data_IF_826629831489
#
_entry.id   IF_826629831489
#
_cell.length_a   1.000
_cell.length_b   1.000
_cell.length_c   1.000
_cell.angle_alpha   90.00
_cell.angle_beta   90.00
_cell.angle_gamma   90.00
#
_symmetry.space_group_name_H-M   'P 1'
#
loop_
_entity.id
_entity.type
_entity.pdbx_description
1 polymer ?
#
# COMPACT_ATOMS: atom_id res chain seq x y z
N UNK A 1 6.33 -22.67 -11.34
CA UNK A 1 7.62 -21.48 -11.57
C UNK A 1 7.63 -20.00 -11.00
N UNK A 2 8.68 -19.91 -9.97
CA UNK A 2 7.94 -18.60 -9.44
C UNK A 2 8.80 -17.34 -10.51
N UNK A 3 7.83 -16.37 -10.37
CA UNK A 3 8.14 -15.13 -11.56
C UNK A 3 9.33 -14.64 -10.82
N UNK A 4 10.50 -14.40 -11.63
CA UNK A 4 11.37 -13.41 -10.96
C UNK A 4 11.33 -11.88 -10.97
N UNK A 5 11.59 -11.42 -9.71
CA UNK A 5 11.74 -9.85 -9.87
C UNK A 5 12.42 -9.06 -11.21
N UNK A 6 11.64 -7.87 -11.77
CA UNK A 6 11.80 -7.06 -12.80
C UNK A 6 12.84 -5.89 -11.88
N UNK A 7 12.93 -5.96 -10.68
CA UNK A 7 13.88 -4.91 -9.72
C UNK A 7 15.16 -5.39 -9.13
N UNK A 8 15.85 -4.63 -8.73
CA UNK A 8 16.95 -4.92 -8.00
C UNK A 8 16.11 -4.57 -6.80
N UNK A 9 16.03 -6.10 -5.84
CA UNK A 9 15.29 -5.99 -4.71
C UNK A 9 16.09 -5.16 -3.41
N UNK A 10 17.33 -4.57 -3.17
CA UNK A 10 17.71 -3.72 -2.60
C UNK A 10 17.15 -2.54 -3.03
N UNK A 11 17.29 -2.18 -4.20
CA UNK A 11 17.23 -1.25 -4.61
C UNK A 11 15.81 -0.64 -4.22
N UNK A 12 14.80 -1.59 -4.25
CA UNK A 12 12.98 -0.85 -4.02
C UNK A 12 13.13 -1.47 -2.45
N UNK A 13 13.95 -1.94 -1.90
CA UNK A 13 13.19 -2.34 -0.21
C UNK A 13 13.09 -0.80 0.54
N UNK A 14 13.68 0.35 0.66
CA UNK A 14 12.96 1.64 1.08
C UNK A 14 11.65 1.80 0.99
N UNK A 15 10.96 1.20 -0.17
CA UNK A 15 9.30 1.32 -0.93
C UNK A 15 8.33 0.08 -0.06
N UNK A 16 8.90 -0.92 0.69
CA UNK A 16 8.57 -1.93 1.26
C UNK A 16 8.35 -1.51 2.64
N UNK A 17 10.04 -1.31 2.91
CA UNK A 17 9.96 -0.67 4.51
C UNK A 17 8.75 0.13 5.46
N UNK A 18 8.62 1.22 4.26
CA UNK A 18 7.75 2.07 4.78
C UNK A 18 6.55 2.11 4.93
N UNK A 19 6.12 0.80 4.00
CA UNK A 19 4.89 0.30 4.69
C UNK A 19 4.92 -0.61 6.39
N UNK A 20 5.78 -1.44 6.27
CA UNK A 20 6.40 -2.17 7.44
C UNK A 20 6.72 -1.39 8.34
N UNK A 21 7.58 -0.48 8.57
CA UNK A 21 7.37 0.46 9.47
C UNK A 21 6.41 0.79 10.15
N UNK A 22 5.27 0.85 9.75
CA UNK A 22 3.43 0.92 10.19
C UNK A 22 2.91 -0.16 9.98
N UNK A 23 3.77 -1.42 10.34
CA UNK A 23 2.97 -2.61 10.45
C UNK A 23 2.85 -3.57 9.48
N UNK A 24 3.11 -3.02 8.66
CA UNK A 24 2.18 -3.45 6.89
C UNK A 24 2.92 -4.45 6.71
N UNK A 25 2.47 -6.08 6.64
CA UNK A 25 3.45 -7.12 6.41
C UNK A 25 3.05 -7.58 4.93
N UNK A 26 4.57 -7.55 4.88
CA UNK A 26 5.26 -8.39 2.84
C UNK A 26 4.03 -9.67 2.41
N UNK A 27 3.93 -9.91 1.74
CA UNK A 27 3.06 -11.06 1.47
C UNK A 27 4.17 -11.24 -0.17
N UNK A 28 5.09 -12.39 0.39
CA UNK A 28 6.09 -12.68 -1.14
C UNK A 28 5.65 -13.76 -1.80
N UNK A 29 4.90 -14.67 -1.53
CA UNK A 29 4.08 -15.93 -1.95
C UNK A 29 2.76 -15.71 -2.33
N UNK A 30 2.04 -16.26 -3.56
CA UNK A 30 0.81 -17.17 -3.57
C UNK A 30 0.12 -18.02 -2.05
N UNK A 31 0.47 -18.99 -1.40
CA UNK A 31 0.20 -19.12 -0.56
C UNK A 31 -0.29 -18.15 0.65
N UNK A 32 1.12 -17.17 0.86
CA UNK A 32 1.01 -16.41 2.08
C UNK A 32 -0.78 -15.44 1.42
N UNK A 33 -0.67 -14.70 0.49
CA UNK A 33 -2.41 -14.20 0.06
C UNK A 33 -3.15 -15.07 0.20
N UNK A 34 -3.33 -16.76 0.15
CA UNK A 34 -4.40 -17.42 0.54
C UNK A 34 -4.66 -17.27 1.81
N UNK A 35 -3.40 -17.54 2.64
CA UNK A 35 -4.03 -17.59 3.98
C UNK A 35 -4.58 -16.60 4.56
N UNK A 36 -4.30 -14.93 3.98
CA UNK A 36 -4.80 -13.94 4.46
C UNK A 36 -5.80 -14.00 4.06
N UNK A 37 -6.47 -13.89 2.85
CA UNK A 37 -8.11 -13.64 2.20
C UNK A 37 -8.63 -14.73 1.85
N UNK A 38 -8.02 -16.27 1.48
CA UNK A 38 -8.75 -17.12 1.63
C UNK A 38 -9.61 -17.75 2.65
N UNK A 39 -9.24 -17.68 3.71
CA UNK A 39 -9.85 -17.58 5.21
C UNK A 39 -10.08 -16.40 5.91
N UNK A 40 -10.02 -15.58 5.24
CA UNK A 40 -9.88 -14.31 6.47
C UNK A 40 -11.41 -13.84 7.65
N UNK A 41 -11.59 -13.95 8.90
CA UNK A 41 -12.08 -13.85 9.47
C UNK A 41 -11.95 -12.17 9.97
N UNK A 42 -13.19 -11.01 9.63
CA UNK A 42 -12.83 -9.75 10.03
C UNK A 42 -11.97 -9.22 8.77
N UNK A 43 -11.48 -7.88 9.15
CA UNK A 43 -11.05 -7.19 8.19
C UNK A 43 -9.47 -7.30 7.73
N UNK A 44 -9.50 -7.13 6.41
CA UNK A 44 -7.67 -6.89 5.71
C UNK A 44 -7.85 -6.07 4.84
N UNK A 45 -6.72 -5.35 4.84
CA UNK A 45 -6.41 -4.05 4.14
C UNK A 45 -5.23 -4.43 3.07
N UNK A 46 -5.10 -4.17 2.12
CA UNK A 46 -4.64 -5.23 0.82
C UNK A 46 -3.81 -3.76 -0.09
N UNK A 47 -2.31 -3.56 0.06
CA UNK A 47 -1.93 -2.72 -1.03
C UNK A 47 -1.37 -3.28 -1.97
N UNK A 48 -1.32 -3.31 -2.88
CA UNK A 48 -0.86 -3.87 -4.54
C UNK A 48 0.20 -2.38 -4.20
N UNK A 49 1.73 -2.36 -3.69
CA UNK A 49 2.47 -1.43 -4.00
C UNK A 49 3.39 -1.94 -5.01
N UNK A 50 4.33 -0.18 -5.32
CA UNK A 50 4.43 -0.21 -7.04
C UNK A 50 5.98 0.80 -6.76
N UNK A 51 6.89 1.21 -8.15
CA UNK A 51 7.77 2.10 -7.68
C UNK A 51 7.37 3.24 -8.40
N UNK A 52 5.91 3.19 -8.80
CA UNK A 52 5.58 4.41 -9.55
C UNK A 52 5.27 5.29 -8.57
N UNK A 53 5.59 7.01 -8.96
CA UNK A 53 5.88 8.53 -8.22
C UNK A 53 4.23 8.64 -7.64
N UNK A 54 3.23 7.80 -8.26
CA UNK A 54 1.77 7.62 -7.36
C UNK A 54 2.11 7.10 -6.14
N UNK A 55 2.54 5.63 -5.69
CA UNK A 55 2.34 4.86 -5.10
C UNK A 55 3.54 6.12 -3.86
N UNK A 56 4.64 6.48 -3.96
CA UNK A 56 5.43 7.14 -3.38
C UNK A 56 4.62 8.54 -2.87
N UNK A 57 4.03 9.28 -3.99
CA UNK A 57 3.57 10.51 -3.75
C UNK A 57 2.09 10.59 -2.83
N UNK A 58 0.95 9.48 -2.69
CA UNK A 58 0.19 9.64 -2.53
C UNK A 58 -0.60 8.33 -1.91
N UNK A 59 -0.32 6.62 -2.35
CA UNK A 59 -1.12 5.88 -2.00
C UNK A 59 -0.21 5.22 -0.85
N UNK A 60 0.93 5.48 -0.38
CA UNK A 60 1.75 4.48 1.07
C UNK A 60 1.84 5.77 1.71
N UNK A 61 2.02 6.83 1.71
CA UNK A 61 1.64 8.23 2.24
C UNK A 61 0.60 8.05 3.40
N UNK A 62 -0.79 8.30 2.30
CA UNK A 62 -2.30 8.03 2.69
C UNK A 62 -2.93 6.87 3.23
N UNK A 63 -2.02 5.87 3.06
CA UNK A 63 -2.62 4.52 3.98
C UNK A 63 -1.82 4.47 5.26
N UNK A 64 -0.02 4.96 5.83
CA UNK A 64 0.21 5.39 6.59
C UNK A 64 -0.54 5.83 7.68
N UNK A 65 -1.08 7.24 6.73
CA UNK A 65 -1.65 8.49 7.71
C UNK A 65 -3.23 7.41 8.19
N UNK A 66 -3.99 7.18 7.43
CA UNK A 66 -5.03 6.29 7.52
C UNK A 66 -5.07 5.29 8.55
N UNK A 67 -3.81 4.53 9.10
CA UNK A 67 -3.11 3.51 10.08
C UNK A 67 -3.21 4.14 11.28
N UNK A 68 -3.19 5.44 11.21
CA UNK A 68 -3.40 6.30 12.49
C UNK A 68 -4.36 6.52 13.33
N UNK A 69 -5.77 6.60 12.47
CA UNK A 69 -7.07 6.73 13.02
C UNK A 69 -7.44 5.70 13.79
N UNK A 70 -8.36 6.10 14.86
CA UNK A 70 -9.01 5.21 15.64
C UNK A 70 -9.44 3.97 15.67
N UNK A 71 -10.16 3.91 14.77
CA UNK A 71 -10.54 2.25 13.89
C UNK A 71 -10.01 1.97 12.92
N UNK A 72 -9.48 0.76 13.27
CA UNK A 72 -8.05 0.60 12.10
C UNK A 72 -8.92 -1.09 11.38
N UNK A 73 -7.97 -1.87 10.40
CA UNK A 73 -8.32 -3.15 9.71
C UNK A 73 -7.71 -4.32 10.81
N UNK A 74 -7.97 -5.36 11.02
CA UNK A 74 -7.49 -5.91 11.69
C UNK A 74 -5.95 -6.94 11.30
N UNK A 75 -6.12 -6.88 9.63
CA UNK A 75 -4.88 -7.17 8.99
C UNK A 75 -4.84 -5.93 8.27
N UNK A 76 -3.06 -5.65 7.79
CA UNK A 76 -3.11 -5.19 6.89
C UNK A 76 -1.51 -5.33 6.26
N UNK A 77 -1.93 -5.56 4.89
CA UNK A 77 -0.61 -6.38 3.94
C UNK A 77 -0.21 -5.77 2.62
N UNK A 78 0.91 -6.15 2.01
CA UNK A 78 1.06 -5.93 0.86
C UNK A 78 1.70 -6.79 0.10
N UNK A 79 1.81 -6.71 -0.90
CA UNK A 79 1.80 -7.16 -2.21
C UNK A 79 2.90 -5.79 -3.37
N UNK A 80 3.72 -6.58 -3.67
CA UNK A 80 4.81 -5.39 -4.03
C UNK A 80 4.99 -5.94 -6.21
N UNK A 81 4.27 -5.22 -6.45
CA UNK A 81 4.09 -4.76 -8.21
C UNK A 81 5.43 -5.06 -8.96
N UNK A 82 6.03 -5.86 -9.72
CA UNK A 82 7.34 -6.25 -10.59
C UNK A 82 8.11 -6.81 -9.55
N UNK A 83 8.12 -7.18 -8.15
CA UNK A 83 9.17 -8.18 -7.18
C UNK A 83 8.62 -9.17 -6.84
N UNK A 84 7.07 -9.00 -6.25
CA UNK A 84 6.73 -10.23 -5.90
C UNK A 84 5.33 -10.70 -6.88
N UNK A 85 5.63 -10.95 -8.21
CA UNK A 85 4.87 -11.04 -8.89
C UNK A 85 3.95 -11.90 -8.64
N UNK A 86 3.81 -13.47 -8.37
CA UNK A 86 3.19 -14.93 -8.10
C UNK A 86 1.98 -13.98 -6.92
N UNK A 87 2.57 -13.25 -6.24
CA UNK A 87 1.65 -13.10 -5.32
C UNK A 87 0.91 -11.93 -5.43
N UNK A 88 1.49 -10.63 -6.57
CA UNK A 88 0.70 -9.55 -6.90
C UNK A 88 -0.47 -10.77 -7.88
N UNK A 89 -0.10 -11.75 -8.03
CA UNK A 89 -0.99 -12.02 -9.78
C UNK A 89 -2.32 -12.50 -8.78
N UNK A 90 -1.73 -13.27 -7.37
CA UNK A 90 -2.94 -13.96 -6.60
C UNK A 90 -3.58 -12.80 -5.86
N UNK A 91 -3.06 -12.10 -5.66
CA UNK A 91 -4.13 -10.74 -4.67
C UNK A 91 -5.08 -10.25 -5.44
N UNK A 92 -4.42 -9.93 -6.95
CA UNK A 92 -5.34 -9.22 -8.33
C UNK A 92 -6.52 -10.78 -8.49
N UNK A 93 -6.40 -11.65 -8.23
CA UNK A 93 -7.79 -12.71 -8.35
C UNK A 93 -8.79 -12.72 -7.15
N UNK A 94 -8.43 -12.61 -6.46
CA UNK A 94 -9.27 -11.63 -5.35
C UNK A 94 -10.03 -10.60 -5.61
N UNK A 95 -9.66 -9.56 -6.04
CA UNK A 95 -10.16 -8.16 -6.79
C UNK A 95 -10.52 -8.38 -8.01
N UNK A 96 -10.98 -9.55 -8.36
CA UNK A 96 -11.81 -9.92 -10.12
C UNK A 96 -12.51 -8.75 -10.44
N UNK A 97 -12.92 -8.11 -9.41
CA UNK A 97 -14.01 -6.95 -10.11
C UNK A 97 -13.38 -5.66 -10.78
N UNK A 98 -12.04 -5.53 -10.71
CA UNK A 98 -11.24 -4.15 -11.24
C UNK A 98 -10.39 -4.74 -11.86
N UNK A 99 -9.96 -3.98 -13.26
CA UNK A 99 -8.74 -4.03 -13.96
C UNK A 99 -7.33 -4.11 -13.01
N UNK A 100 -6.66 -5.03 -13.18
CA UNK A 100 -5.25 -5.33 -12.85
C UNK A 100 -5.08 -3.94 -12.64
N UNK A 101 -4.23 -3.31 -11.71
CA UNK A 101 -3.70 -1.78 -11.89
C UNK A 101 -2.04 -1.52 -10.20
N UNK A 102 -1.77 -0.76 -10.50
CA UNK A 102 -1.00 -0.77 -9.80
C UNK A 102 0.41 0.60 -9.59
N UNK A 103 -0.37 1.46 -8.07
CA UNK A 103 -0.73 1.05 -6.78
C UNK A 103 -2.13 0.98 -7.00
N UNK A 104 -2.50 0.33 -6.17
CA UNK A 104 -4.06 -0.01 -5.77
C UNK A 104 -4.44 -0.45 -4.37
N UNK A 105 -5.60 0.02 -3.69
CA UNK A 105 -5.42 -0.24 -1.79
C UNK A 105 -7.12 -1.00 -1.63
N UNK A 106 -6.90 -2.44 -1.03
CA UNK A 106 -8.31 -2.77 -1.49
C UNK A 106 -8.96 -3.27 -0.20
N UNK A 107 -10.08 -3.29 0.37
CA UNK A 107 -10.36 -3.61 1.92
C UNK A 107 -11.32 -4.77 1.57
N UNK A 108 -10.92 -5.43 2.31
CA UNK A 108 -11.77 -6.95 2.27
C UNK A 108 -12.06 -7.33 3.77
N UNK A 109 -13.73 -7.86 3.90
CA UNK A 109 -14.37 -8.36 4.85
C UNK A 109 -14.75 -9.67 4.95
N UNK A 110 -13.81 -10.30 5.86
CA UNK A 110 -14.80 -11.83 5.96
C UNK A 110 -14.52 -12.38 4.57
N UNK A 111 -13.77 -12.07 3.66
CA UNK A 111 -13.07 -12.51 2.41
C UNK A 111 -13.30 -11.92 1.47
N UNK A 112 -14.74 -11.25 1.37
CA UNK A 112 -15.59 -9.99 0.53
C UNK A 112 -14.44 -9.19 0.04
N UNK A 113 -14.49 -8.45 -1.00
CA UNK A 113 -14.10 -7.35 -1.06
C UNK A 113 -15.04 -6.13 -0.97
N UNK A 114 -15.26 -5.38 0.20
CA UNK A 114 -15.91 -4.26 0.35
C UNK A 114 -15.47 -2.83 0.13
N UNK A 115 -14.25 -2.76 -0.30
CA UNK A 115 -13.89 -0.95 -0.55
C UNK A 115 -12.60 -0.95 -1.51
N UNK A 116 -12.25 0.04 -2.54
CA UNK A 116 -11.24 -0.62 -3.17
C UNK A 116 -10.88 1.12 -4.03
N UNK A 117 -9.70 1.35 -3.98
CA UNK A 117 -9.04 2.65 -4.64
C UNK A 117 -8.33 2.11 -5.80
N UNK A 118 -8.80 2.09 -7.10
CA UNK A 118 -7.71 1.98 -8.38
C UNK A 118 -7.23 3.65 -8.52
N UNK A 119 -6.19 2.89 -9.54
CA UNK A 119 -4.96 3.40 -9.94
C UNK A 119 -5.50 5.08 -10.37
N UNK A 120 -6.58 4.94 -11.29
CA UNK A 120 -6.88 6.50 -11.89
C UNK A 120 -7.27 6.98 -10.83
N UNK A 121 -8.01 6.62 -9.36
CA UNK A 121 -8.52 7.59 -8.44
C UNK A 121 -7.10 8.10 -7.66
N UNK A 122 -6.32 7.40 -7.34
CA UNK A 122 -5.43 7.48 -6.96
C UNK A 122 -3.70 8.34 -7.73
N UNK A 123 -4.20 8.53 -8.91
CA UNK A 123 -3.54 9.52 -9.57
C UNK A 123 -3.90 10.77 -9.57
N UNK A 124 -5.15 11.25 -8.77
CA UNK A 124 -5.82 12.19 -9.12
C UNK A 124 -5.84 12.76 -7.52
N UNK A 125 -5.43 11.75 -6.25
CA UNK A 125 -5.68 12.06 -4.98
C UNK A 125 -4.04 12.71 -4.00
N UNK A 126 -3.86 13.46 -3.41
CA UNK A 126 -3.16 13.89 -2.29
C UNK A 126 -2.84 12.54 -1.29
N UNK A 127 -2.15 13.02 -0.73
CA UNK A 127 -2.11 11.97 0.72
C UNK A 127 -3.00 11.54 1.72
N UNK A 128 -3.31 13.00 1.86
CA UNK A 128 -3.99 13.54 2.66
C UNK A 128 -6.05 13.01 2.35
N UNK A 129 -5.92 13.17 0.92
CA UNK A 129 -7.46 12.62 0.17
C UNK A 129 -7.47 11.19 0.60
N UNK A 130 -6.89 10.58 0.17
CA UNK A 130 -6.42 8.66 -0.01
C UNK A 130 -6.50 8.52 1.68
N UNK A 131 -5.73 9.15 2.61
CA UNK A 131 -5.95 9.18 4.28
C UNK A 131 -7.00 9.51 4.59
N UNK A 132 -8.00 10.64 3.99
CA UNK A 132 -9.55 10.37 4.26
C UNK A 132 -10.78 9.49 3.54
N UNK A 133 -10.25 9.12 2.40
CA UNK A 133 -11.42 7.65 1.68
C UNK A 133 -11.01 6.29 2.76
N UNK A 134 -9.65 6.14 3.03
CA UNK A 134 -9.51 4.82 3.79
C UNK A 134 -10.03 5.16 5.45
N UNK A 135 -10.15 6.03 5.65
CA UNK A 135 -10.70 6.23 7.42
C UNK A 135 -12.36 5.76 7.22
N UNK A 136 -12.96 6.76 6.38
CA UNK A 136 -14.26 6.48 5.80
C UNK A 136 -14.48 5.29 5.65
N UNK A 137 -13.82 4.08 4.71
CA UNK A 137 -14.02 2.66 4.76
C UNK A 137 -13.77 1.76 5.55
N UNK A 138 -12.82 2.14 7.18
CA UNK A 138 -12.54 1.94 8.27
C UNK A 138 -13.55 2.27 9.08
N UNK A 139 -14.00 3.68 9.32
CA UNK A 139 -15.14 3.71 10.01
C UNK A 139 -16.41 2.61 9.81
N UNK A 140 -16.67 2.37 8.21
CA UNK A 140 -17.76 1.80 8.08
C UNK A 140 -17.99 0.24 8.10
N UNK A 141 -16.48 -0.17 7.93
CA UNK A 141 -16.35 -1.70 8.19
C UNK A 141 -15.84 -2.47 8.97
N UNK A 142 -14.78 -1.84 9.71
CA UNK A 142 -13.56 -2.45 11.29
C UNK A 142 -13.88 -1.58 12.08
N UNK A 143 -13.55 -2.77 13.24
CA UNK A 143 -14.13 -2.46 14.40
C UNK A 143 -12.81 -2.49 16.01
N UNK A 144 -11.62 -2.55 15.29
CA UNK A 144 -10.39 -2.91 15.60
C UNK A 144 -10.24 -1.61 16.01
N UNK A 145 -9.30 -1.30 17.71
CA UNK A 145 -8.92 0.04 17.58
C UNK A 145 -7.58 -0.10 17.00
N UNK A 146 -7.55 1.01 16.37
CA UNK A 146 -6.17 1.71 16.13
C UNK A 146 -5.17 2.52 17.50
N UNK A 147 -3.90 3.20 17.06
CA UNK A 147 -3.76 3.26 15.47
C UNK A 147 -2.30 1.81 15.68
N UNK A 148 -2.44 2.08 14.43
CA UNK A 148 -1.37 1.09 13.95
C UNK A 148 0.23 0.84 14.94
N UNK A 149 0.64 2.01 15.18
CA UNK A 149 1.88 2.23 15.86
C UNK A 149 1.74 3.36 16.66
N UNK A 150 2.60 4.03 17.70
CA UNK A 150 2.86 4.71 18.42
C UNK A 150 2.39 5.99 17.32
N UNK A 151 1.60 7.39 17.90
CA UNK A 151 1.81 8.31 17.42
C UNK A 151 3.15 9.12 17.27
N UNK A 152 4.10 9.22 18.23
CA UNK A 152 4.80 9.88 18.42
C UNK A 152 6.64 8.90 17.56
N UNK A 153 6.05 7.93 17.37
CA UNK A 153 6.93 6.94 16.36
C UNK A 153 6.63 7.32 14.71
N UNK A 154 5.30 7.24 14.94
CA UNK A 154 4.85 7.70 13.68
C UNK A 154 5.58 8.88 13.12
N UNK A 155 5.00 10.08 14.15
CA UNK A 155 6.10 11.37 13.48
C UNK A 155 7.44 11.34 12.95
N UNK A 156 8.38 10.36 13.78
CA UNK A 156 9.50 10.19 13.57
C UNK A 156 10.10 9.54 11.93
N UNK A 157 8.98 9.20 11.53
CA UNK A 157 9.08 8.32 9.95
C UNK A 157 9.33 9.50 9.45
N UNK A 158 9.99 9.49 8.45
CA UNK A 158 10.01 10.25 7.22
C UNK A 158 10.21 9.78 6.19
N UNK A 159 8.64 9.92 5.03
CA UNK A 159 8.68 9.07 4.04
C UNK A 159 9.76 9.46 3.32
N UNK A 160 10.12 8.26 2.80
CA UNK A 160 11.31 8.27 1.84
C UNK A 160 10.86 8.98 0.13
N UNK A 161 11.45 10.66 -0.05
CA UNK A 161 11.33 11.06 -1.32
C UNK A 161 12.22 10.64 -1.96
N UNK A 162 12.35 9.54 -2.40
CA UNK A 162 12.95 9.26 -3.85
C UNK A 162 12.70 10.15 -5.09
N UNK A 163 12.75 11.00 -5.43
CA UNK A 163 12.80 12.36 -6.23
C UNK A 163 13.74 13.55 -5.86
N UNK A 164 14.44 13.36 -6.28
CA UNK A 164 15.93 14.24 -6.19
C UNK A 164 16.28 14.67 -7.98
N UNK A 165 15.80 15.22 -9.08
CA UNK A 165 16.25 15.35 -9.91
C UNK A 165 16.22 16.61 -9.77
N UNK A 166 17.45 17.38 -8.72
CA UNK A 166 18.12 18.88 -9.23
C UNK A 166 18.71 18.74 -9.95
N UNK A 167 17.97 19.24 -11.47
CA UNK A 167 19.08 19.35 -12.96
C UNK A 167 19.24 20.34 -12.35
N UNK A 168 20.92 20.67 -12.00
CA UNK A 168 21.77 22.11 -11.84
C UNK A 168 21.02 23.05 -13.16
N UNK A 169 20.85 24.01 -13.06
CA UNK A 169 21.03 25.07 -13.71
C UNK A 169 22.25 25.37 -13.93
N UNK A 170 22.72 25.24 -15.29
CA UNK A 170 23.56 25.79 -15.80
C UNK A 170 23.24 27.30 -16.12
N UNK A 171 24.24 28.24 -15.58
CA UNK A 171 24.61 29.93 -15.30
C UNK A 171 25.27 29.63 -16.83
N UNK A 172 24.60 29.85 -17.68
CA UNK A 172 24.69 30.42 -19.16
C UNK A 172 25.68 32.23 -18.51
N UNK A 173 26.41 32.17 -18.25
CA UNK A 173 27.76 33.50 -18.15
C UNK A 173 27.86 33.72 -19.66
N UNK A 174 27.58 35.01 -20.18
CA UNK A 174 28.09 35.99 -21.15
C UNK A 174 28.51 35.30 -22.15
#
# INVERSE_FOLDING_TARGET
MVLTSIYDREAVAPMWQELVAVGVEPLTAPEQVDEVLGRASGTVLVIVNSICGCAAGSARPGLMLALQHSVIPDRYVTVFAGVDRDAVNRAREYMAGYPPSSPAIALFKDGRQVFMLERSELQQMMDDQVGAALRKAFDEHCVKAGPSVDPEKFRRLQPHRACGSQIPMVERSS
#
